data_IF_059833121521
#
_entry.id   IF_059833121521
#
_cell.length_a   1.000
_cell.length_b   1.000
_cell.length_c   1.000
_cell.angle_alpha   90.00
_cell.angle_beta   90.00
_cell.angle_gamma   90.00
#
_symmetry.space_group_name_H-M   'P 1'
#
loop_
_entity.id
_entity.type
_entity.pdbx_description
1 polymer ?
#
# COMPACT_ATOMS: atom_id res chain seq x y z
N UNK A 1 -8.67 -4.74 -6.94
CA UNK A 1 -7.18 -4.87 -7.67
C UNK A 1 -7.38 -3.59 -8.26
N UNK A 2 -6.44 -3.55 -9.23
CA UNK A 2 -6.82 -1.86 -10.34
C UNK A 2 -8.29 -1.71 -11.42
N UNK A 3 -7.75 -3.40 -11.84
CA UNK A 3 -9.27 -4.40 -13.14
C UNK A 3 -10.15 -3.85 -12.36
N UNK A 4 -10.00 -3.97 -11.01
CA UNK A 4 -11.70 -3.96 -10.30
C UNK A 4 -12.28 -2.31 -9.83
N UNK A 5 -10.80 -1.48 -9.48
CA UNK A 5 -10.80 0.29 -9.46
C UNK A 5 -11.07 1.00 -10.94
N UNK A 6 -10.71 0.43 -12.10
CA UNK A 6 -11.13 0.87 -13.54
C UNK A 6 -12.46 0.56 -13.54
N UNK A 7 -13.16 -0.33 -13.88
CA UNK A 7 -14.00 -0.96 -14.11
C UNK A 7 -15.56 -1.21 -13.06
N UNK A 8 -15.11 -0.74 -11.42
CA UNK A 8 -16.30 -0.58 -10.79
C UNK A 8 -17.19 -1.46 -11.41
N UNK A 9 -18.46 -0.87 -11.14
CA UNK A 9 -19.68 -1.39 -10.90
C UNK A 9 -20.12 -2.36 -11.98
N UNK A 10 -19.52 -1.87 -13.60
CA UNK A 10 -19.75 -2.05 -14.74
C UNK A 10 -19.75 -4.23 -14.50
N UNK A 11 -18.39 -4.32 -13.52
CA UNK A 11 -18.16 -5.88 -13.15
C UNK A 11 -19.27 -6.85 -13.00
N UNK A 12 -19.85 -5.96 -11.87
CA UNK A 12 -21.03 -6.56 -11.38
C UNK A 12 -22.62 -6.37 -12.50
N UNK A 13 -22.47 -5.77 -13.58
CA UNK A 13 -23.38 -5.66 -14.68
C UNK A 13 -22.68 -7.06 -15.57
N UNK A 14 -21.93 -7.30 -15.97
CA UNK A 14 -21.15 -8.06 -16.78
C UNK A 14 -21.56 -9.57 -15.96
N UNK A 15 -21.24 -9.53 -15.29
CA UNK A 15 -20.85 -11.04 -14.00
C UNK A 15 -21.49 -10.95 -12.77
N UNK A 16 -23.29 -10.90 -13.04
CA UNK A 16 -23.91 -11.03 -11.79
C UNK A 16 -23.68 -11.64 -10.50
N UNK A 17 -22.43 -12.81 -10.65
CA UNK A 17 -22.32 -14.04 -9.64
C UNK A 17 -20.88 -13.15 -9.24
N UNK A 18 -20.34 -12.10 -9.36
CA UNK A 18 -19.35 -11.42 -8.22
C UNK A 18 -20.70 -10.92 -6.98
N UNK A 19 -19.82 -11.14 -5.70
CA UNK A 19 -20.37 -10.10 -4.77
C UNK A 19 -19.75 -9.13 -4.04
N UNK A 20 -18.53 -8.98 -4.96
CA UNK A 20 -17.70 -7.91 -4.58
C UNK A 20 -16.76 -7.31 -5.58
N UNK A 21 -16.85 -5.82 -5.66
CA UNK A 21 -15.74 -5.10 -6.09
C UNK A 21 -14.33 -4.20 -5.78
N UNK A 22 -13.31 -4.46 -5.59
CA UNK A 22 -12.81 -4.16 -4.20
C UNK A 22 -11.36 -3.63 -5.32
N UNK A 23 -11.33 -2.10 -4.99
CA UNK A 23 -10.04 -0.88 -5.40
C UNK A 23 -9.15 -1.42 -4.40
N UNK A 24 -7.99 -1.02 -4.92
CA UNK A 24 -6.83 -1.18 -4.10
C UNK A 24 -6.88 -0.21 -2.90
N UNK A 25 -7.38 0.75 -2.84
CA UNK A 25 -7.24 1.89 -1.85
C UNK A 25 -8.53 0.69 -0.21
N UNK A 26 -9.10 -0.31 -0.88
CA UNK A 26 -9.58 -0.32 0.49
C UNK A 26 -9.06 -1.86 0.92
N UNK A 27 -7.83 -2.32 0.39
CA UNK A 27 -7.08 -3.65 0.74
C UNK A 27 -7.39 -3.33 2.41
N UNK A 28 -7.04 -2.97 3.21
CA UNK A 28 -6.99 -2.87 4.93
C UNK A 28 -8.42 -2.72 5.08
N UNK A 29 -9.35 -3.11 4.68
CA UNK A 29 -10.66 -2.94 4.84
C UNK A 29 -11.46 -3.60 3.91
N UNK A 30 -10.83 -4.98 3.93
CA UNK A 30 -11.30 -5.68 3.41
C UNK A 30 -12.33 -6.96 3.86
N UNK A 31 -12.44 -7.00 5.68
CA UNK A 31 -13.20 -7.30 6.22
C UNK A 31 -14.34 -6.76 5.99
N UNK A 32 -14.49 -5.42 6.05
CA UNK A 32 -15.71 -4.52 6.10
C UNK A 32 -17.02 -5.02 4.41
N UNK A 33 -15.66 -5.29 3.56
CA UNK A 33 -16.24 -5.54 2.30
C UNK A 33 -17.28 -7.54 2.53
N UNK A 34 -16.34 -8.02 3.00
CA UNK A 34 -16.39 -9.20 2.88
C UNK A 34 -17.39 -9.79 3.88
N UNK A 35 -17.64 -8.67 5.22
CA UNK A 35 -19.00 -9.00 6.08
C UNK A 35 -20.24 -8.51 4.80
N UNK A 36 -20.32 -7.61 4.56
CA UNK A 36 -21.92 -6.85 3.81
C UNK A 36 -21.80 -7.93 2.51
N UNK A 37 -20.82 -8.16 2.08
CA UNK A 37 -21.09 -9.93 0.74
C UNK A 37 -21.96 -10.74 1.50
N UNK A 38 -21.06 -11.41 3.05
CA UNK A 38 -22.04 -12.29 3.23
C UNK A 38 -23.13 -12.08 4.38
N UNK A 39 -23.44 -10.84 4.57
CA UNK A 39 -25.22 -10.56 4.75
C UNK A 39 -25.99 -10.56 3.07
N UNK A 40 -25.83 -10.64 2.27
CA UNK A 40 -25.98 -11.13 0.85
C UNK A 40 -26.21 -9.73 -0.21
N UNK A 41 -25.20 -8.86 0.22
CA UNK A 41 -25.34 -7.68 -0.49
C UNK A 41 -24.22 -7.75 -1.81
N UNK A 42 -24.37 -7.04 -2.69
CA UNK A 42 -23.46 -6.50 -3.88
C UNK A 42 -22.55 -5.53 -3.85
N UNK A 43 -21.41 -5.52 -3.24
CA UNK A 43 -20.63 -4.36 -2.64
C UNK A 43 -19.62 -3.51 -3.95
N UNK A 44 -19.41 -2.50 -4.19
CA UNK A 44 -18.72 -1.50 -5.08
C UNK A 44 -17.78 -0.88 -4.34
N UNK A 45 -16.66 -1.35 -3.80
CA UNK A 45 -15.64 -0.98 -2.97
C UNK A 45 -14.85 0.24 -3.55
N UNK A 46 -14.80 1.44 -4.69
CA UNK A 46 -14.00 1.63 -5.54
C UNK A 46 -13.97 3.51 -5.27
N UNK A 47 -14.14 4.08 -4.39
CA UNK A 47 -14.26 5.14 -4.15
C UNK A 47 -12.99 5.78 -3.62
N UNK A 48 -12.56 6.60 -3.96
CA UNK A 48 -11.37 7.45 -3.17
C UNK A 48 -11.49 7.03 -1.72
N UNK A 49 -10.38 6.52 -1.28
CA UNK A 49 -10.52 6.24 -0.17
C UNK A 49 -9.07 6.70 1.10
N UNK A 50 -8.58 6.93 2.04
CA UNK A 50 -7.43 7.25 2.69
C UNK A 50 -6.96 6.15 3.32
N UNK A 51 -6.09 5.20 3.16
CA UNK A 51 -5.62 3.79 2.97
C UNK A 51 -5.03 4.03 4.29
N UNK A 52 -5.67 3.57 5.66
CA UNK A 52 -4.76 3.26 6.98
C UNK A 52 -3.82 2.50 6.93
N UNK A 53 -3.15 2.97 8.27
CA UNK A 53 -2.06 1.55 8.21
C UNK A 53 -2.08 0.24 8.06
N UNK A 54 -1.60 -0.51 6.97
CA UNK A 54 -2.15 -2.02 7.12
C UNK A 54 -1.26 -3.12 8.59
N UNK A 55 -2.12 -3.86 9.72
CA UNK A 55 -1.96 -4.42 10.34
C UNK A 55 -1.54 -6.00 10.25
N UNK A 56 -1.85 -5.88 8.84
CA UNK A 56 -1.55 -7.19 8.50
C UNK A 56 -0.28 -7.86 8.44
N UNK A 57 0.38 -8.75 8.64
CA UNK A 57 1.46 -9.33 7.93
C UNK A 57 1.30 -10.19 6.49
N UNK A 58 2.35 -9.77 5.87
CA UNK A 58 2.20 -10.12 4.17
C UNK A 58 3.15 -11.41 4.29
N UNK A 59 2.21 -12.54 3.38
CA UNK A 59 2.99 -13.63 3.40
C UNK A 59 4.32 -13.46 2.61
N UNK A 60 5.23 -13.80 2.83
CA UNK A 60 6.21 -13.89 2.10
C UNK A 60 6.58 -15.32 1.69
N UNK A 61 7.47 -15.65 0.44
CA UNK A 61 7.98 -16.89 0.09
C UNK A 61 9.89 -17.06 0.47
N UNK A 62 9.76 -15.32 0.25
CA UNK A 62 11.56 -15.73 0.58
C UNK A 62 11.84 -15.38 2.05
N UNK A 63 12.79 -15.94 2.95
CA UNK A 63 13.29 -16.08 3.76
C UNK A 63 14.31 -14.83 4.02
N UNK A 64 14.64 -14.38 3.10
CA UNK A 64 16.10 -13.73 2.90
C UNK A 64 15.60 -11.85 2.76
N UNK A 65 14.73 -11.85 1.90
CA UNK A 65 14.18 -10.63 1.14
C UNK A 65 13.14 -10.56 1.46
N UNK A 66 12.47 -8.89 2.08
CA UNK A 66 11.37 -8.41 2.11
C UNK A 66 11.22 -7.43 0.95
N UNK A 67 9.68 -6.91 1.31
CA UNK A 67 9.35 -5.86 0.79
C UNK A 67 8.92 -4.95 1.90
N UNK A 68 8.67 -3.60 1.79
CA UNK A 68 7.92 -2.70 2.14
C UNK A 68 7.53 -1.76 1.41
N UNK A 69 5.78 -1.53 1.28
CA UNK A 69 5.49 -0.39 0.83
C UNK A 69 5.77 1.10 1.59
N UNK A 70 5.84 2.14 0.89
CA UNK A 70 6.35 3.21 1.50
C UNK A 70 5.27 4.33 1.40
N UNK A 71 4.93 4.66 -0.08
CA UNK A 71 3.94 5.29 -0.70
C UNK A 71 3.13 4.99 -1.28
N UNK A 72 1.64 5.18 -1.30
CA UNK A 72 0.59 4.51 -2.39
C UNK A 72 0.31 6.22 -3.31
N UNK A 73 -0.63 4.95 -4.32
CA UNK A 73 -0.85 6.25 -5.76
C UNK A 73 0.25 7.09 -6.39
N UNK A 74 0.01 8.01 -7.76
CA UNK A 74 0.75 8.82 -8.04
C UNK A 74 0.17 10.33 -8.35
N UNK A 75 0.66 11.25 -8.40
CA UNK A 75 0.26 12.88 -8.78
C UNK A 75 0.83 12.90 -10.29
N UNK A 76 1.61 12.29 -11.02
CA UNK A 76 2.42 12.46 -12.03
C UNK A 76 1.47 12.25 -13.15
N UNK A 77 1.14 13.12 -14.21
CA UNK A 77 0.28 12.77 -15.44
C UNK A 77 1.26 12.38 -16.29
N UNK A 78 1.97 11.46 -16.07
CA UNK A 78 2.65 10.66 -17.24
C UNK A 78 1.56 10.66 -18.61
N UNK A 79 1.74 10.36 -19.89
CA UNK A 79 0.95 10.36 -20.74
C UNK A 79 0.58 8.76 -20.76
N UNK A 80 1.77 7.74 -20.57
CA UNK A 80 1.15 6.05 -20.71
C UNK A 80 0.33 5.97 -19.22
N UNK A 81 0.22 6.59 -18.31
CA UNK A 81 -0.05 6.32 -17.18
C UNK A 81 -1.37 5.69 -16.42
N UNK A 82 -1.55 5.00 -16.25
CA UNK A 82 -3.23 4.72 -15.59
C UNK A 82 -3.13 4.87 -14.20
N UNK A 83 -2.18 4.66 -13.63
CA UNK A 83 -1.64 5.06 -11.80
C UNK A 83 -2.92 5.89 -11.25
N UNK A 84 -2.60 7.51 -11.74
CA UNK A 84 -3.42 8.43 -10.93
C UNK A 84 -4.98 7.79 -10.79
N UNK A 85 -5.85 7.16 -12.01
CA UNK A 85 -7.17 6.79 -11.86
C UNK A 85 -7.15 5.26 -11.27
N UNK A 86 -6.52 4.63 -11.37
CA UNK A 86 -7.08 3.21 -10.68
C UNK A 86 -5.82 2.94 -9.26
N UNK A 87 -4.91 3.40 -8.56
CA UNK A 87 -4.34 3.90 -7.40
C UNK A 87 -4.48 4.77 -6.56
N UNK A 88 -5.16 5.85 -6.90
CA UNK A 88 -5.68 7.30 -6.25
C UNK A 88 -4.42 8.17 -6.17
N UNK A 89 -4.93 9.32 -5.47
CA UNK A 89 -3.91 10.16 -5.01
C UNK A 89 -2.41 10.12 -4.45
N UNK A 90 -1.27 10.74 -4.63
CA UNK A 90 -0.02 9.82 -3.55
C UNK A 90 -0.15 10.48 -2.48
N UNK A 91 -0.15 8.77 -0.99
CA UNK A 91 0.01 8.81 0.48
C UNK A 91 1.15 8.08 0.37
N UNK A 92 2.03 9.15 1.07
CA UNK A 92 3.21 8.78 1.60
C UNK A 92 2.70 7.77 3.50
N UNK A 93 3.51 6.85 3.51
CA UNK A 93 3.06 6.11 4.63
C UNK A 93 3.65 6.96 5.73
N UNK A 94 3.28 6.95 7.15
CA UNK A 94 4.19 7.36 8.14
C UNK A 94 5.35 6.35 8.41
N UNK A 95 6.75 7.77 8.37
CA UNK A 95 8.11 7.27 8.91
C UNK A 95 8.10 5.83 9.79
N UNK A 96 7.55 6.81 11.17
CA UNK A 96 7.37 5.81 12.35
C UNK A 96 7.03 4.42 12.28
N UNK A 97 5.77 3.90 10.91
CA UNK A 97 5.30 2.89 11.19
C UNK A 97 6.50 2.14 9.76
N UNK A 98 6.94 2.65 8.78
CA UNK A 98 7.89 1.87 7.97
C UNK A 98 8.92 1.54 8.56
N UNK A 99 9.55 2.62 9.80
CA UNK A 99 10.97 1.89 10.35
C UNK A 99 10.38 0.71 11.20
N UNK A 100 9.00 0.73 11.86
CA UNK A 100 8.76 -0.06 13.05
C UNK A 100 8.71 -1.20 12.17
N UNK A 101 7.96 -1.88 10.72
CA UNK A 101 8.27 -2.79 9.86
C UNK A 101 9.27 -3.14 9.64
N UNK A 102 10.22 -2.34 9.09
CA UNK A 102 11.81 -3.00 8.68
C UNK A 102 12.12 -3.79 10.30
N UNK A 103 12.11 -3.23 11.48
CA UNK A 103 13.02 -3.68 12.57
C UNK A 103 12.20 -4.62 12.63
N UNK A 104 10.85 -4.82 12.96
CA UNK A 104 10.30 -6.58 12.52
C UNK A 104 10.79 -7.18 11.91
N UNK A 105 10.95 -6.99 10.48
CA UNK A 105 11.60 -7.95 9.86
C UNK A 105 13.16 -8.41 10.07
N UNK A 106 13.94 -7.27 9.75
CA UNK A 106 14.97 -7.40 10.96
C UNK A 106 15.44 -8.67 11.78
N UNK A 107 14.52 -8.53 12.84
CA UNK A 107 14.56 -9.06 14.04
C UNK A 107 13.52 -10.90 13.73
N UNK A 108 13.03 -10.88 12.47
CA UNK A 108 12.35 -12.05 12.03
C UNK A 108 13.53 -12.73 10.52
N UNK A 109 15.05 -12.21 10.64
CA UNK A 109 16.15 -12.67 10.26
C UNK A 109 16.14 -12.66 8.44
N UNK A 110 14.97 -11.28 7.95
CA UNK A 110 15.24 -10.70 6.46
C UNK A 110 16.41 -9.91 6.86
N UNK A 111 17.44 -10.27 5.48
CA UNK A 111 18.53 -9.24 5.30
C UNK A 111 18.64 -8.51 4.29
N UNK A 112 17.58 -8.44 3.75
CA UNK A 112 16.83 -7.31 2.41
C UNK A 112 15.79 -6.58 2.42
N UNK A 113 15.58 -5.37 2.43
CA UNK A 113 14.51 -4.42 2.54
C UNK A 113 14.35 -3.46 1.11
N UNK A 114 13.46 -4.54 0.67
CA UNK A 114 12.85 -3.23 -0.40
C UNK A 114 11.85 -2.34 -0.26
N UNK A 115 12.37 -1.18 -0.51
CA UNK A 115 11.05 -0.31 -0.44
C UNK A 115 10.52 0.14 -1.53
N UNK A 116 8.90 0.00 -1.63
CA UNK A 116 8.17 -0.40 -2.75
C UNK A 116 7.14 1.32 -2.72
N UNK A 117 6.83 1.16 -3.69
CA UNK A 117 5.62 2.57 -4.44
C UNK A 117 5.22 2.65 -5.50
N UNK A 118 4.17 3.40 -6.19
CA UNK A 118 4.12 3.92 -7.30
C UNK A 118 4.93 4.83 -8.01
N UNK A 119 5.52 5.44 -7.19
CA UNK A 119 6.45 6.61 -6.76
C UNK A 119 7.47 6.97 -5.91
N UNK A 120 8.22 6.55 -5.87
CA UNK A 120 9.45 6.66 -4.15
C UNK A 120 10.27 7.96 -4.09
N UNK A 121 10.08 8.53 -5.25
CA UNK A 121 11.26 9.43 -5.33
C UNK A 121 9.73 11.23 -4.55
N UNK A 122 9.00 10.92 -4.55
CA UNK A 122 7.96 11.56 -4.28
C UNK A 122 7.80 11.46 -2.81
N UNK A 123 7.81 10.49 -2.06
CA UNK A 123 7.80 10.12 -0.77
C UNK A 123 8.01 11.13 0.24
N UNK A 124 6.97 11.90 1.15
CA UNK A 124 7.02 12.37 1.77
C UNK A 124 6.36 14.53 1.67
N UNK A 125 6.21 14.53 0.69
CA UNK A 125 5.79 15.80 -0.54
C UNK A 125 3.90 16.20 0.33
N UNK A 126 3.46 15.03 0.57
CA UNK A 126 2.14 15.27 1.09
C UNK A 126 2.05 15.26 2.43
N UNK A 127 3.51 14.94 3.39
CA UNK A 127 3.48 15.01 4.87
C UNK A 127 3.57 16.46 5.52
N UNK A 128 3.33 16.88 6.24
CA UNK A 128 3.20 18.65 7.09
C UNK A 128 4.09 18.56 8.62
N UNK A 129 5.67 18.26 9.10
CA UNK A 129 6.47 19.22 7.90
C UNK A 129 6.45 18.10 6.41
N UNK A 130 6.56 18.63 5.33
CA UNK A 130 7.82 17.85 4.14
C UNK A 130 8.45 17.10 4.33
N UNK A 131 8.94 16.35 4.12
CA UNK A 131 9.99 15.03 3.90
C UNK A 131 10.15 14.60 2.50
N UNK A 132 11.46 13.75 2.03
CA UNK A 132 11.97 13.64 1.42
C UNK A 132 12.16 12.40 1.27
N UNK A 133 12.09 11.40 0.59
CA UNK A 133 12.59 10.13 0.36
C UNK A 133 13.79 9.79 1.17
N UNK A 134 15.29 10.78 0.83
CA UNK A 134 16.32 10.37 1.27
C UNK A 134 16.60 10.70 2.94
N UNK A 135 15.34 11.38 3.08
CA UNK A 135 14.89 11.52 4.78
C UNK A 135 14.97 10.30 5.74
N UNK A 136 14.32 9.74 5.06
CA UNK A 136 13.64 8.08 5.31
C UNK A 136 14.60 7.63 5.06
N UNK A 137 15.34 7.53 4.20
CA UNK A 137 16.88 6.26 3.68
C UNK A 137 17.85 6.87 4.98
N UNK A 138 17.72 7.60 5.17
CA UNK A 138 18.84 8.46 6.80
C UNK A 138 18.23 7.53 7.77
N UNK A 139 17.32 7.66 8.35
CA UNK A 139 16.61 6.96 9.61
C UNK A 139 16.84 5.51 9.42
N UNK A 140 16.51 4.76 8.06
CA UNK A 140 16.67 3.00 7.96
C UNK A 140 18.55 2.82 7.97
N UNK A 141 19.40 3.96 8.18
CA UNK A 141 20.72 3.93 7.47
C UNK A 141 20.98 3.76 9.33
N UNK A 142 20.02 4.88 9.84
CA UNK A 142 20.72 4.77 11.55
C UNK A 142 20.03 4.24 12.31
N UNK A 143 18.87 3.08 11.65
CA UNK A 143 18.71 2.12 12.66
C UNK A 143 19.70 0.80 12.20
N UNK A 144 20.04 0.35 11.44
CA UNK A 144 21.03 -0.67 10.71
C UNK A 144 22.65 -0.33 11.89
N UNK A 145 22.79 0.83 11.81
CA UNK A 145 24.43 1.01 12.59
C UNK A 145 24.04 0.81 13.86
N UNK A 146 22.79 0.69 14.51
CA UNK A 146 22.25 0.22 16.01
C UNK A 146 22.07 -1.17 16.06
N UNK A 147 22.78 -1.83 14.91
CA UNK A 147 22.94 -3.39 15.14
C UNK A 147 21.13 -4.19 15.27
N UNK A 148 20.46 -3.88 14.75
CA UNK A 148 19.36 -4.17 14.50
C UNK A 148 18.90 -5.02 13.14
N UNK A 149 20.07 -5.01 12.41
CA UNK A 149 19.82 -6.02 10.73
C UNK A 149 21.51 -6.92 10.84
N UNK A 150 21.55 -7.15 11.81
CA UNK A 150 22.95 -8.63 12.19
C UNK A 150 22.42 -9.49 12.59
#
# INVERSE_FOLDING_TARGET
GCVAQQEGSRLLRRFPEIDAVVGPQYANRLGEVIESAMEGNQVVAVEPSFISEDVTKPRRDSTVCAWVNIIYGCNERCTYCVVPGTRGVEQSRPPEAILKEISNLGAQGYREVTLLGQNIDAYGRDMVPKRRFADLLRSVDEMDAGGVAR
#
